data_IF_474222109219
#
_entry.id   IF_474222109219
#
_cell.length_a   1.000
_cell.length_b   1.000
_cell.length_c   1.000
_cell.angle_alpha   90.00
_cell.angle_beta   90.00
_cell.angle_gamma   90.00
#
_symmetry.space_group_name_H-M   'P 1'
#
loop_
_entity.id
_entity.type
_entity.pdbx_description
1 polymer ?
#
# COMPACT_ATOMS: atom_id res chain seq x y z
N UNK A 1 96.86 14.64 -24.54
CA UNK A 1 97.21 13.68 -23.21
C UNK A 1 96.14 13.38 -22.37
N UNK A 2 95.29 11.80 -23.08
CA UNK A 2 94.81 10.94 -22.09
C UNK A 2 95.65 10.66 -21.15
N UNK A 3 95.35 9.72 -20.12
CA UNK A 3 93.24 9.72 -19.51
C UNK A 3 93.87 9.25 -18.18
N UNK A 4 92.74 8.60 -17.47
CA UNK A 4 92.16 8.13 -15.85
C UNK A 4 91.11 7.75 -15.52
N UNK A 5 90.89 6.86 -16.15
CA UNK A 5 89.84 5.83 -16.19
C UNK A 5 89.34 5.49 -14.27
N UNK A 6 88.32 5.62 -13.51
CA UNK A 6 87.64 5.29 -12.69
C UNK A 6 86.19 4.63 -13.00
N UNK A 7 85.53 3.62 -13.21
CA UNK A 7 84.72 2.73 -13.12
C UNK A 7 84.29 2.65 -11.87
N UNK A 8 82.95 2.52 -11.33
CA UNK A 8 81.98 2.62 -10.52
C UNK A 8 80.89 1.77 -11.04
N UNK A 9 80.06 0.58 -10.66
CA UNK A 9 78.97 0.26 -10.99
C UNK A 9 77.79 0.51 -9.80
N UNK A 10 76.44 0.95 -11.11
CA UNK A 10 75.39 1.11 -9.94
C UNK A 10 74.78 0.32 -10.42
N UNK A 11 73.84 -1.01 -9.90
CA UNK A 11 72.86 -1.81 -10.26
C UNK A 11 71.70 -0.94 -9.85
N UNK A 12 70.63 -0.73 -11.11
CA UNK A 12 69.26 -0.70 -10.80
C UNK A 12 68.61 -1.56 -11.67
N UNK A 13 68.32 -2.40 -10.68
CA UNK A 13 66.71 -3.24 -11.39
C UNK A 13 65.70 -2.28 -11.02
N UNK A 14 65.00 -2.93 -11.72
CA UNK A 14 63.64 -1.74 -12.31
C UNK A 14 62.57 -2.39 -10.90
N UNK A 15 61.20 -1.68 -11.05
CA UNK A 15 60.07 -1.79 -10.71
C UNK A 15 59.04 -1.14 -11.44
N UNK A 16 58.23 -1.56 -12.16
CA UNK A 16 56.99 -1.05 -12.92
C UNK A 16 55.51 -0.34 -11.67
N UNK A 17 55.64 0.67 -11.82
CA UNK A 17 54.46 0.74 -11.17
C UNK A 17 53.23 0.94 -11.59
N UNK A 18 52.69 -0.52 -11.15
CA UNK A 18 51.55 -0.60 -10.80
C UNK A 18 50.55 0.24 -10.19
N UNK A 19 49.76 1.09 -10.64
CA UNK A 19 48.83 1.93 -10.04
C UNK A 19 47.61 1.13 -9.24
N UNK A 20 48.22 0.42 -7.93
CA UNK A 20 47.11 0.17 -7.65
C UNK A 20 45.79 1.36 -6.96
N UNK A 21 44.76 1.19 -7.27
CA UNK A 21 43.56 1.74 -7.13
C UNK A 21 43.42 0.64 -5.81
N UNK A 22 43.54 1.91 -4.41
CA UNK A 22 43.24 1.87 -3.28
C UNK A 22 41.05 1.61 -3.29
N UNK A 23 40.56 0.52 -3.05
CA UNK A 23 39.57 0.35 -3.12
C UNK A 23 39.13 0.50 -1.63
N UNK A 24 38.77 1.68 -1.38
CA UNK A 24 38.22 1.74 0.31
C UNK A 24 36.71 1.17 0.69
N UNK A 25 37.16 -0.01 1.59
CA UNK A 25 35.59 -0.29 1.83
C UNK A 25 34.67 0.35 2.15
N UNK A 26 33.46 0.36 1.50
CA UNK A 26 32.39 0.79 1.76
C UNK A 26 31.73 0.78 3.01
N UNK A 27 31.83 1.71 3.70
CA UNK A 27 31.23 1.94 5.33
C UNK A 27 29.93 1.35 5.39
N UNK A 28 29.17 -0.01 5.17
CA UNK A 28 27.92 -0.35 5.28
C UNK A 28 27.34 -0.02 6.18
N UNK A 29 26.16 0.48 6.15
CA UNK A 29 25.28 1.04 7.48
C UNK A 29 25.26 0.05 8.37
N UNK A 30 25.31 0.53 9.92
CA UNK A 30 25.24 -0.40 10.90
C UNK A 30 23.59 -0.86 11.04
N UNK A 31 23.80 -2.35 10.07
CA UNK A 31 22.57 -2.94 10.31
C UNK A 31 21.77 -3.49 9.07
N UNK A 32 22.99 -3.49 7.99
CA UNK A 32 22.46 -4.12 6.83
C UNK A 32 23.04 -5.74 6.84
N UNK A 33 22.30 -6.67 6.74
CA UNK A 33 23.01 -7.86 6.84
C UNK A 33 23.94 -8.15 5.47
N UNK A 34 25.22 -8.69 6.37
CA UNK A 34 26.12 -9.42 5.12
C UNK A 34 25.86 -10.41 4.66
N UNK A 35 24.77 -11.29 4.83
CA UNK A 35 24.10 -12.14 4.26
C UNK A 35 22.45 -11.97 4.18
N UNK A 36 22.11 -11.91 2.50
CA UNK A 36 20.91 -11.59 2.49
C UNK A 36 19.86 -13.20 1.82
N UNK A 37 18.91 -13.18 2.58
CA UNK A 37 18.12 -14.49 1.83
C UNK A 37 17.49 -14.10 0.23
N UNK A 38 17.40 -14.89 -0.46
CA UNK A 38 16.85 -14.69 -1.64
C UNK A 38 15.94 -14.21 -2.13
N UNK A 39 14.94 -14.19 -1.28
CA UNK A 39 13.74 -13.24 -1.13
C UNK A 39 14.17 -11.26 -1.05
N UNK A 40 15.09 -11.65 -0.35
CA UNK A 40 15.76 -10.09 0.21
C UNK A 40 16.69 -10.18 -0.87
N UNK A 41 17.41 -10.43 -1.43
CA UNK A 41 17.90 -10.29 -2.33
C UNK A 41 16.88 -9.79 -3.89
N UNK A 42 15.96 -10.60 -3.90
CA UNK A 42 15.77 -10.25 -5.30
C UNK A 42 14.97 -9.29 -4.58
N UNK A 43 14.57 -8.91 -3.81
CA UNK A 43 13.81 -7.18 -3.09
C UNK A 43 14.79 -6.31 -3.09
N UNK A 44 16.03 -6.63 -3.38
CA UNK A 44 17.41 -5.54 -3.23
C UNK A 44 17.80 -5.11 -4.65
N UNK A 45 17.83 -6.10 -6.01
CA UNK A 45 17.91 -6.24 -6.97
C UNK A 45 16.63 -5.25 -7.72
N UNK A 46 15.31 -5.10 -7.58
CA UNK A 46 13.90 -4.47 -7.77
C UNK A 46 14.42 -3.11 -7.07
N UNK A 47 14.67 -2.73 -6.21
CA UNK A 47 15.05 -1.30 -5.87
C UNK A 47 16.05 -0.80 -6.37
N UNK A 48 17.13 -1.83 -6.74
CA UNK A 48 18.42 -1.04 -7.74
C UNK A 48 18.17 -0.81 -8.54
N UNK A 49 17.43 -1.18 -9.54
CA UNK A 49 16.57 -1.58 -10.56
C UNK A 49 16.07 0.12 -10.72
N UNK A 50 15.24 0.30 -9.73
CA UNK A 50 14.03 1.19 -9.76
C UNK A 50 15.02 2.31 -9.50
N UNK A 51 16.08 2.45 -8.77
CA UNK A 51 16.66 3.88 -8.43
C UNK A 51 17.67 4.33 -9.52
N UNK A 52 17.94 2.86 -10.15
CA UNK A 52 18.73 3.52 -11.30
C UNK A 52 17.81 4.16 -12.48
N UNK A 53 16.56 3.70 -12.76
CA UNK A 53 15.65 3.58 -13.43
C UNK A 53 15.62 5.69 -13.28
N UNK A 54 15.13 5.87 -11.69
CA UNK A 54 15.06 7.06 -11.46
C UNK A 54 16.27 8.45 -11.76
N UNK A 55 17.02 7.46 -11.53
CA UNK A 55 17.90 8.51 -11.95
C UNK A 55 18.99 8.74 -13.66
N UNK A 56 17.97 7.89 -14.73
CA UNK A 56 18.55 7.88 -15.87
C UNK A 56 18.09 9.53 -16.40
N UNK A 57 18.73 10.11 -17.09
CA UNK A 57 18.58 11.54 -17.82
C UNK A 57 17.13 11.10 -18.61
N UNK A 58 16.85 10.31 -19.12
CA UNK A 58 16.26 10.00 -20.49
C UNK A 58 14.34 10.07 -19.27
N UNK A 59 14.62 9.38 -17.88
CA UNK A 59 13.46 9.32 -17.20
C UNK A 59 12.81 10.28 -17.04
N UNK A 60 11.59 10.24 -17.30
CA UNK A 60 10.27 11.27 -17.32
C UNK A 60 9.99 11.77 -15.67
N UNK A 61 10.56 10.71 -14.60
CA UNK A 61 11.00 10.94 -12.80
C UNK A 61 12.36 11.52 -12.72
N UNK A 62 12.94 11.86 -13.81
CA UNK A 62 14.42 12.01 -13.63
C UNK A 62 14.19 13.71 -12.86
N UNK A 63 13.43 14.53 -13.62
CA UNK A 63 13.88 16.04 -12.92
C UNK A 63 13.03 15.69 -11.52
N UNK A 64 12.17 14.84 -10.83
CA UNK A 64 11.41 14.78 -9.34
C UNK A 64 12.44 13.99 -8.44
N UNK A 65 13.38 12.84 -8.94
CA UNK A 65 13.84 12.20 -7.85
C UNK A 65 15.25 11.93 -8.31
N UNK A 66 15.46 11.91 -9.63
CA UNK A 66 17.04 11.82 -10.34
C UNK A 66 17.73 12.41 -8.87
N UNK A 67 17.55 13.91 -8.80
CA UNK A 67 18.81 14.55 -7.82
C UNK A 67 19.05 13.86 -6.36
N UNK A 68 17.29 13.53 -6.01
CA UNK A 68 17.57 12.93 -4.96
C UNK A 68 18.31 11.46 -4.71
N UNK A 69 17.90 10.82 -5.29
CA UNK A 69 18.72 9.27 -5.96
C UNK A 69 20.34 9.65 -5.78
N UNK A 70 20.64 10.73 -6.44
CA UNK A 70 22.18 10.89 -7.27
C UNK A 70 23.04 11.24 -5.88
N UNK A 71 22.26 12.18 -4.91
CA UNK A 71 22.87 12.83 -3.83
C UNK A 71 22.93 11.52 -2.62
N UNK A 72 22.57 10.51 -2.75
CA UNK A 72 22.30 9.85 -1.32
C UNK A 72 22.66 8.15 -1.99
N UNK A 73 24.10 8.24 -2.01
CA UNK A 73 24.68 6.64 -2.21
C UNK A 73 24.37 5.37 -1.42
N UNK A 74 23.69 5.75 -0.69
CA UNK A 74 23.29 4.30 0.44
C UNK A 74 21.75 4.30 0.60
N UNK A 75 21.30 5.06 -0.53
CA UNK A 75 19.37 5.25 -0.12
C UNK A 75 18.81 3.79 -0.56
N UNK A 76 19.78 3.05 -0.83
CA UNK A 76 18.90 1.92 -1.01
C UNK A 76 19.32 0.60 0.19
N UNK A 77 19.76 1.05 1.07
CA UNK A 77 20.62 0.34 2.32
C UNK A 77 19.64 0.73 3.40
N UNK A 78 19.41 2.05 3.23
CA UNK A 78 18.56 3.05 3.94
C UNK A 78 16.75 1.94 3.88
N UNK A 79 16.75 2.45 2.57
CA UNK A 79 15.08 1.83 2.30
C UNK A 79 15.26 0.64 2.86
N UNK A 80 16.07 -0.22 2.49
CA UNK A 80 16.21 -1.66 2.82
C UNK A 80 15.67 -1.81 4.55
N UNK A 81 16.60 -0.97 5.24
CA UNK A 81 16.23 -1.00 7.08
C UNK A 81 15.33 -0.53 7.28
N UNK A 82 14.69 0.59 5.82
CA UNK A 82 13.31 0.61 6.99
C UNK A 82 12.17 -0.55 6.82
N UNK A 83 12.18 -1.35 6.06
CA UNK A 83 11.31 -2.64 6.11
C UNK A 83 11.23 -3.53 7.29
N UNK A 84 10.37 -3.64 7.71
CA UNK A 84 9.79 -4.44 8.77
C UNK A 84 10.46 -6.07 8.49
N UNK A 85 10.81 -6.51 9.63
CA UNK A 85 11.19 -7.76 9.64
C UNK A 85 10.22 -8.95 9.02
N UNK A 86 9.14 -8.56 9.67
CA UNK A 86 7.86 -9.76 9.11
C UNK A 86 7.31 -9.62 7.84
N UNK A 87 7.76 -8.41 6.68
CA UNK A 87 7.64 -8.78 5.40
C UNK A 87 8.66 -9.45 4.89
N UNK A 88 10.20 -9.85 5.44
CA UNK A 88 10.88 -10.51 4.61
C UNK A 88 10.16 -12.03 4.90
N UNK A 89 10.04 -12.29 6.30
CA UNK A 89 9.55 -13.48 6.03
C UNK A 89 8.53 -14.19 5.80
N UNK A 90 7.41 -13.26 5.14
CA UNK A 90 6.55 -13.32 4.30
C UNK A 90 7.08 -13.49 2.82
N UNK A 91 7.92 -12.79 2.13
CA UNK A 91 8.07 -12.11 0.92
C UNK A 91 9.25 -14.19 0.86
N UNK A 92 9.98 -14.15 1.83
CA UNK A 92 10.63 -16.14 1.40
C UNK A 92 9.37 -16.90 1.75
N UNK A 93 8.42 -17.05 2.39
CA UNK A 93 7.35 -17.89 2.49
C UNK A 93 6.39 -18.04 1.87
N UNK A 94 5.38 -18.65 1.79
CA UNK A 94 4.23 -18.82 1.35
C UNK A 94 3.13 -17.69 1.18
N UNK A 95 2.69 -17.35 0.09
CA UNK A 95 1.57 -15.76 -0.02
C UNK A 95 0.78 -16.77 -0.14
N UNK A 96 -0.22 -16.33 1.04
CA UNK A 96 -1.48 -16.42 1.27
C UNK A 96 -1.65 -15.58 2.48
N UNK A 97 -3.21 -15.38 2.82
CA UNK A 97 -4.05 -14.63 3.81
C UNK A 97 -3.62 -14.71 5.14
N UNK A 98 -2.85 -15.70 5.56
CA UNK A 98 -3.13 -16.63 7.01
C UNK A 98 -1.30 -15.78 7.10
N UNK A 99 -0.56 -15.87 6.01
CA UNK A 99 0.81 -15.20 6.57
C UNK A 99 0.76 -14.46 6.52
N UNK A 100 -0.21 -13.54 5.53
CA UNK A 100 -0.31 -11.72 5.54
C UNK A 100 -0.63 -11.25 7.36
N UNK A 101 -1.40 -11.75 8.03
CA UNK A 101 -1.78 -11.59 8.75
C UNK A 101 -0.87 -11.23 10.26
N UNK A 102 0.35 -11.95 10.04
CA UNK A 102 1.92 -12.07 10.53
C UNK A 102 2.61 -11.13 9.94
N UNK A 103 2.45 -10.55 9.40
CA UNK A 103 3.16 -9.47 8.73
C UNK A 103 2.44 -7.98 9.49
N UNK A 104 0.97 -8.56 9.95
CA UNK A 104 0.38 -7.22 11.03
C UNK A 104 1.46 -6.51 12.18
N UNK A 105 1.03 -4.95 12.04
CA UNK A 105 1.76 -4.17 12.66
C UNK A 105 1.06 -3.68 13.85
N UNK A 106 1.84 -2.31 14.79
CA UNK A 106 0.72 -1.52 15.37
C UNK A 106 0.02 -0.60 14.27
N UNK A 107 -1.08 -1.03 13.93
CA UNK A 107 -2.00 -0.18 13.08
C UNK A 107 -2.29 1.01 13.68
N UNK A 108 -2.49 1.13 15.36
CA UNK A 108 -2.33 2.50 16.38
C UNK A 108 -1.21 3.70 16.17
N UNK A 109 0.12 2.86 15.77
CA UNK A 109 0.98 3.96 15.29
C UNK A 109 0.34 4.91 14.40
N UNK A 110 0.62 6.31 14.87
CA UNK A 110 0.57 7.17 14.03
C UNK A 110 2.25 7.78 13.07
N UNK A 111 3.40 6.59 12.77
CA UNK A 111 4.37 6.80 11.98
C UNK A 111 3.93 7.04 10.69
N UNK A 112 4.93 7.84 9.83
CA UNK A 112 5.24 7.76 8.62
C UNK A 112 5.54 6.36 7.53
N UNK A 113 4.64 6.06 6.73
CA UNK A 113 5.46 4.65 6.33
C UNK A 113 4.33 4.03 5.24
N UNK A 114 4.94 3.25 4.90
CA UNK A 114 4.19 2.10 4.19
C UNK A 114 3.00 1.37 4.36
N UNK A 115 1.89 1.12 3.97
CA UNK A 115 0.97 -0.18 4.43
C UNK A 115 0.64 -0.99 3.38
N UNK A 116 -0.11 -2.13 3.59
CA UNK A 116 -0.48 -2.61 3.11
C UNK A 116 -2.20 -2.99 3.28
N UNK A 117 -2.95 -3.19 2.21
CA UNK A 117 -4.15 -3.66 2.61
C UNK A 117 -4.45 -4.86 2.11
N UNK A 118 -4.95 -6.35 2.30
CA UNK A 118 -4.89 -7.43 1.41
C UNK A 118 -6.50 -7.85 1.93
N UNK A 119 -7.12 -7.54 0.69
CA UNK A 119 -8.86 -8.02 0.64
C UNK A 119 -9.05 -9.08 -0.69
N UNK A 120 -10.14 -9.63 1.02
CA UNK A 120 -10.39 -11.05 0.40
C UNK A 120 -12.02 -10.97 0.09
N UNK A 121 -12.18 -10.74 -1.55
CA UNK A 121 -13.45 -10.80 -1.91
C UNK A 121 -14.21 -11.79 -1.90
N UNK A 122 -15.23 -11.75 -2.26
CA UNK A 122 -16.75 -12.49 -2.56
C UNK A 122 -16.07 -13.91 -3.20
N UNK A 123 -15.60 -13.52 -4.63
CA UNK A 123 -15.31 -14.51 -5.36
C UNK A 123 -13.97 -15.22 -4.67
N UNK A 124 -13.87 -15.28 -4.11
CA UNK A 124 -12.60 -15.91 -2.88
C UNK A 124 -11.33 -15.54 -3.61
N UNK A 125 -10.89 -14.72 -4.22
CA UNK A 125 -9.72 -14.33 -4.67
C UNK A 125 -8.97 -13.06 -4.00
N UNK A 126 -8.17 -13.34 -3.22
CA UNK A 126 -7.32 -12.23 -2.46
C UNK A 126 -6.16 -11.18 -3.29
N UNK A 127 -6.83 -9.75 -3.33
CA UNK A 127 -6.26 -8.87 -3.81
C UNK A 127 -5.57 -7.96 -2.57
N UNK A 128 -4.25 -7.22 -3.19
CA UNK A 128 -3.27 -6.50 -2.60
C UNK A 128 -3.04 -4.99 -2.89
N UNK A 129 -3.47 -4.00 -2.32
CA UNK A 129 -3.28 -2.92 -2.75
C UNK A 129 -1.64 -2.37 -1.24
N UNK A 130 -1.18 -1.85 -1.98
CA UNK A 130 0.50 -1.20 -0.83
C UNK A 130 0.09 0.59 -0.82
N UNK A 131 0.21 0.96 -0.23
CA UNK A 131 -0.06 2.52 0.33
C UNK A 131 0.90 2.86 1.49
N UNK A 132 1.32 4.58 0.98
CA UNK A 132 1.99 5.24 1.99
C UNK A 132 0.99 6.31 2.87
N UNK A 133 1.37 6.31 4.16
CA UNK A 133 0.75 7.48 4.48
C UNK A 133 1.94 8.48 5.39
N UNK A 134 1.69 9.51 5.93
CA UNK A 134 2.52 10.84 6.92
C UNK A 134 1.60 10.24 8.00
N UNK A 135 0.52 9.79 8.15
CA UNK A 135 -0.16 9.36 9.43
C UNK A 135 -0.76 8.12 9.37
N UNK A 136 -0.12 6.75 9.65
CA UNK A 136 -0.56 5.55 8.97
C UNK A 136 -1.50 5.20 10.17
N UNK A 137 -2.32 5.64 11.44
CA UNK A 137 -3.29 5.70 12.21
C UNK A 137 -4.11 6.06 11.56
N UNK A 138 -4.47 7.19 11.70
CA UNK A 138 -5.43 8.00 10.00
C UNK A 138 -5.92 7.49 8.95
N UNK A 139 -5.12 6.98 8.18
CA UNK A 139 -4.87 6.76 6.73
C UNK A 139 -5.51 5.55 7.35
N UNK A 140 -5.46 4.53 7.80
CA UNK A 140 -5.94 3.13 8.11
C UNK A 140 -7.41 3.03 8.50
N UNK A 141 -7.48 3.98 9.21
CA UNK A 141 -8.85 4.55 9.73
C UNK A 141 -9.81 4.56 8.81
N UNK A 142 -9.45 5.87 7.89
CA UNK A 142 -10.06 6.33 6.69
C UNK A 142 -10.88 5.11 5.94
N UNK A 143 -9.77 3.93 6.15
CA UNK A 143 -10.13 2.80 4.82
C UNK A 143 -11.54 2.27 5.68
N UNK A 144 -11.99 2.08 6.95
CA UNK A 144 -12.88 1.49 7.27
C UNK A 144 -13.95 2.43 7.60
N UNK A 145 -13.95 4.13 7.02
CA UNK A 145 -14.73 4.54 7.17
C UNK A 145 -16.10 4.50 6.07
N UNK A 146 -16.91 4.12 6.27
CA UNK A 146 -17.84 3.96 4.50
C UNK A 146 -17.84 5.60 4.30
N UNK A 147 -18.40 6.64 4.64
CA UNK A 147 -18.69 7.71 4.39
C UNK A 147 -16.94 8.25 3.32
N UNK A 148 -16.28 7.87 4.52
CA UNK A 148 -14.58 8.33 3.65
C UNK A 148 -14.73 7.43 1.83
N UNK A 149 -14.79 6.34 1.81
CA UNK A 149 -14.59 5.38 0.64
C UNK A 149 -15.82 6.00 -0.04
N UNK A 150 -17.10 6.17 -0.07
CA UNK A 150 -17.89 6.97 -0.54
C UNK A 150 -17.50 7.90 -1.63
N UNK A 151 -17.43 8.79 -0.75
CA UNK A 151 -16.53 9.93 -1.04
C UNK A 151 -15.06 10.15 -1.48
N UNK A 152 -14.46 8.89 -2.16
CA UNK A 152 -13.17 8.51 -2.60
C UNK A 152 -13.01 7.16 -3.51
N UNK A 153 -14.04 7.56 -4.38
CA UNK A 153 -14.11 6.39 -5.15
C UNK A 153 -12.95 6.13 -5.60
N UNK A 154 -12.35 4.33 -5.71
CA UNK A 154 -11.01 3.70 -6.03
C UNK A 154 -11.32 2.10 -6.22
N UNK A 155 -10.30 2.16 -7.26
CA UNK A 155 -10.42 0.32 -7.07
C UNK A 155 -10.61 -0.11 -6.00
N UNK A 156 -9.80 -0.04 -4.82
CA UNK A 156 -8.91 -0.39 -3.74
C UNK A 156 -10.69 -0.29 -2.78
N UNK A 157 -11.23 0.89 -3.31
CA UNK A 157 -12.23 0.90 -2.27
C UNK A 157 -13.71 0.21 -2.84
N UNK A 158 -14.22 0.02 -4.38
CA UNK A 158 -14.44 -1.26 -4.67
C UNK A 158 -14.53 -2.58 -4.40
N UNK A 159 -13.43 -3.12 -4.25
CA UNK A 159 -12.90 -4.33 -3.77
C UNK A 159 -13.32 -4.11 -2.14
N UNK A 160 -13.03 -3.48 -1.28
CA UNK A 160 -13.48 -3.30 -0.13
C UNK A 160 -14.99 -3.26 0.08
N UNK A 161 -15.43 -2.82 -0.24
CA UNK A 161 -16.75 -2.98 -0.78
C UNK A 161 -17.30 -4.73 -1.15
N UNK A 162 -16.67 -5.07 -2.06
CA UNK A 162 -17.14 -6.65 -2.07
C UNK A 162 -16.18 -7.32 -1.68
N UNK A 163 -16.14 -7.20 -0.52
CA UNK A 163 -15.29 -8.40 1.01
C UNK A 163 -15.76 -8.89 1.77
N UNK A 164 -15.08 -10.29 1.39
CA UNK A 164 -15.79 -10.84 3.26
C UNK A 164 -14.47 -10.20 3.96
N UNK A 165 -13.17 -10.14 4.36
CA UNK A 165 -12.46 -10.05 5.32
C UNK A 165 -10.88 -9.33 4.49
N UNK A 166 -10.55 -8.16 5.08
CA UNK A 166 -9.57 -7.52 4.89
C UNK A 166 -8.79 -7.36 6.29
N UNK A 167 -7.23 -7.66 5.78
CA UNK A 167 -5.87 -7.47 6.76
C UNK A 167 -5.53 -5.94 5.90
N UNK A 168 -4.78 -5.44 7.15
CA UNK A 168 -3.86 -4.30 7.49
C UNK A 168 -2.89 -4.65 7.65
N UNK A 169 -1.80 -3.96 7.46
CA UNK A 169 0.11 -4.34 7.61
C UNK A 169 0.69 -3.28 7.35
N UNK A 170 1.84 -3.50 8.40
CA UNK A 170 2.58 -2.06 7.96
C UNK A 170 4.33 -2.66 7.42
N UNK A 171 3.87 -1.91 6.20
CA UNK A 171 5.19 -2.89 5.26
C UNK A 171 6.75 -1.84 6.03
N UNK A 172 6.69 -0.61 5.31
CA UNK A 172 7.71 0.03 6.14
C UNK A 172 7.16 1.29 6.94
N UNK A 173 8.29 1.95 7.72
CA UNK A 173 8.44 3.20 8.92
C UNK A 173 9.33 3.83 8.77
N UNK A 174 9.40 4.87 8.22
CA UNK A 174 10.14 6.01 8.62
C UNK A 174 10.92 6.12 10.04
N UNK A 175 11.88 6.52 10.17
CA UNK A 175 12.65 7.43 11.43
C UNK A 175 11.54 8.50 11.78
N UNK A 176 11.63 8.66 12.80
CA UNK A 176 10.79 10.27 13.16
C UNK A 176 11.75 11.53 13.18
N UNK A 177 10.81 11.96 12.77
CA UNK A 177 11.81 13.43 12.61
C UNK A 177 11.73 14.23 13.37
N UNK A 178 13.35 13.87 14.08
CA UNK A 178 14.18 14.26 15.10
C UNK A 178 15.54 14.79 14.47
N UNK A 179 16.36 15.28 15.62
CA UNK A 179 17.46 16.20 15.29
C UNK A 179 18.75 15.37 14.64
N UNK A 180 18.41 13.79 14.94
CA UNK A 180 19.57 13.18 14.08
C UNK A 180 18.88 12.37 12.74
N UNK A 181 18.06 12.43 12.75
CA UNK A 181 17.06 11.78 11.53
C UNK A 181 17.18 12.21 10.24
N UNK A 182 17.17 13.74 10.13
CA UNK A 182 16.85 14.68 9.17
C UNK A 182 18.68 14.39 7.79
N UNK A 183 19.43 13.68 8.71
CA UNK A 183 20.62 13.30 7.97
C UNK A 183 20.84 11.65 7.23
N UNK A 184 19.89 11.42 7.68
CA UNK A 184 19.64 9.91 6.93
C UNK A 184 18.92 9.83 5.45
N UNK A 185 19.71 9.02 5.09
CA UNK A 185 19.38 8.94 3.36
C UNK A 185 18.25 9.49 2.93
N UNK A 186 17.81 10.78 1.64
CA UNK A 186 16.67 10.95 1.60
C UNK A 186 15.39 11.48 2.37
N UNK A 187 15.56 11.59 3.81
CA UNK A 187 15.08 11.99 5.08
C UNK A 187 15.20 13.82 4.84
N UNK A 188 15.86 13.99 3.83
CA UNK A 188 15.19 16.10 3.16
C UNK A 188 14.42 15.89 2.19
N UNK A 189 13.94 14.54 1.93
CA UNK A 189 12.45 14.85 0.87
C UNK A 189 11.49 13.64 1.03
N UNK A 190 11.40 13.38 2.49
CA UNK A 190 10.52 12.30 3.42
C UNK A 190 9.09 12.07 1.87
N UNK A 191 8.69 13.00 1.72
CA UNK A 191 8.07 12.69 0.63
C UNK A 191 7.76 11.68 -0.43
N UNK A 192 8.93 12.10 -0.91
CA UNK A 192 9.82 11.59 -2.07
C UNK A 192 9.69 10.31 -2.22
N UNK A 193 10.91 9.92 -0.73
CA UNK A 193 11.63 8.64 -0.35
C UNK A 193 9.82 7.87 0.39
N UNK A 194 8.59 8.26 0.79
CA UNK A 194 7.71 7.33 0.58
C UNK A 194 6.94 6.98 -0.37
N UNK A 195 6.92 7.66 -1.44
CA UNK A 195 6.71 7.23 -3.02
C UNK A 195 7.78 6.43 -3.35
N UNK A 196 9.28 6.37 -3.37
CA UNK A 196 10.19 5.29 -3.37
C UNK A 196 9.47 4.05 -3.04
N UNK A 197 9.29 3.91 -1.47
CA UNK A 197 9.07 2.74 -0.39
C UNK A 197 8.05 2.05 -0.67
N UNK A 198 6.92 2.80 -1.57
CA UNK A 198 5.26 2.67 -2.02
C UNK A 198 5.78 1.74 -3.17
N UNK A 199 6.35 2.51 -4.22
CA UNK A 199 7.05 1.68 -5.93
C UNK A 199 7.95 0.60 -5.01
N UNK A 200 9.01 0.78 -5.02
CA UNK A 200 9.25 -0.49 -4.22
C UNK A 200 8.65 -1.55 -3.82
N UNK A 201 7.90 -1.36 -2.78
CA UNK A 201 6.89 -2.77 -2.22
C UNK A 201 5.84 -2.94 -2.74
N UNK A 202 5.09 -1.95 -3.76
CA UNK A 202 4.20 -2.35 -4.89
C UNK A 202 4.18 -3.64 -5.73
N UNK A 203 5.86 -2.88 -6.39
CA UNK A 203 6.70 -4.09 -6.99
C UNK A 203 7.19 -4.93 -6.30
N UNK A 204 7.71 -5.45 -5.73
CA UNK A 204 7.95 -6.44 -4.10
C UNK A 204 6.72 -7.73 -4.52
N UNK A 205 5.52 -6.76 -3.75
CA UNK A 205 3.93 -7.23 -3.34
C UNK A 205 3.89 -7.90 -5.04
N UNK A 206 3.58 -7.08 -5.82
CA UNK A 206 3.33 -6.97 -7.19
C UNK A 206 1.93 -6.72 -7.53
N UNK A 207 1.58 -5.77 -6.66
CA UNK A 207 0.37 -4.93 -6.33
C UNK A 207 0.05 -4.27 -7.05
N UNK A 208 1.11 -3.68 -8.34
CA UNK A 208 0.52 -2.90 -9.55
C UNK A 208 0.08 -3.74 -10.68
N UNK A 209 -0.55 -2.97 -12.05
CA UNK A 209 -1.06 -3.37 -13.24
C UNK A 209 0.22 -4.56 -13.82
N UNK A 210 -0.27 -5.38 -14.78
CA UNK A 210 0.96 -6.15 -15.43
C UNK A 210 1.75 -5.34 -16.38
N UNK A 211 1.22 -4.28 -17.15
CA UNK A 211 1.91 -3.40 -18.01
C UNK A 211 2.77 -2.61 -17.35
N UNK A 212 2.37 -1.09 -16.40
CA UNK A 212 3.50 -1.28 -15.25
C UNK A 212 4.61 -1.96 -14.21
N UNK A 213 4.16 -3.32 -13.76
CA UNK A 213 4.89 -4.20 -13.79
C UNK A 213 6.29 -4.73 -14.82
N UNK A 214 5.87 -4.85 -16.36
CA UNK A 214 6.64 -5.52 -16.86
C UNK A 214 7.72 -4.07 -17.54
N UNK A 215 6.77 -2.90 -17.24
CA UNK A 215 7.90 -1.71 -17.03
C UNK A 215 9.08 -1.39 -16.08
N UNK A 216 8.71 -1.84 -15.06
CA UNK A 216 9.24 -1.22 -13.70
C UNK A 216 10.21 -2.82 -13.07
N UNK A 217 10.19 -3.37 -13.28
CA UNK A 217 10.91 -4.87 -12.95
C UNK A 217 12.01 -5.25 -13.34
N UNK A 218 13.33 -5.53 -13.47
CA UNK A 218 14.27 -6.02 -13.55
C UNK A 218 13.66 -7.19 -14.41
N UNK A 219 14.30 -7.80 -16.17
CA UNK A 219 14.52 -8.65 -16.76
C UNK A 219 15.03 -10.04 -15.49
N UNK A 220 13.54 -10.73 -16.15
CA UNK A 220 13.81 -12.15 -15.00
C UNK A 220 13.26 -12.57 -14.23
N UNK A 221 12.60 -11.33 -13.35
CA UNK A 221 11.82 -11.24 -12.29
C UNK A 221 10.50 -11.33 -12.56
N UNK A 222 10.26 -12.24 -11.61
CA UNK A 222 9.13 -13.13 -11.27
C UNK A 222 7.71 -12.15 -11.57
N UNK A 223 6.63 -12.13 -12.29
CA UNK A 223 5.62 -11.00 -12.47
C UNK A 223 4.41 -11.51 -11.94
N UNK A 224 4.20 -12.97 -11.86
CA UNK A 224 3.11 -13.79 -11.59
C UNK A 224 3.09 -13.49 -9.67
N UNK A 225 1.95 -13.62 -9.47
CA UNK A 225 1.32 -13.56 -8.02
C UNK A 225 0.37 -14.42 -7.60
N UNK A 226 -0.26 -15.04 -6.20
CA UNK A 226 -1.29 -15.27 -6.01
C UNK A 226 -2.60 -14.36 -5.54
N UNK A 227 -1.86 -13.35 -5.75
CA UNK A 227 -3.05 -12.39 -5.49
C UNK A 227 -3.12 -11.30 -6.72
N UNK A 228 -4.53 -10.61 -6.72
CA UNK A 228 -4.47 -9.82 -7.82
C UNK A 228 -4.20 -8.23 -7.37
N UNK A 229 -4.01 -7.37 -8.50
CA UNK A 229 -3.42 -6.14 -8.17
C UNK A 229 -4.57 -5.01 -7.75
N UNK A 230 -3.92 -4.22 -7.16
CA UNK A 230 -5.31 -3.07 -6.64
C UNK A 230 -4.05 -1.70 -6.95
N UNK A 231 -3.00 -1.50 -7.32
CA UNK A 231 -2.22 -0.23 -7.25
C UNK A 231 -3.04 0.09 -8.70
N UNK A 232 -3.92 1.10 -9.26
CA UNK A 232 -3.56 1.44 -10.57
C UNK A 232 -3.04 2.74 -11.26
N UNK A 233 -2.97 3.33 -10.15
CA UNK A 233 -1.84 4.69 -10.10
C UNK A 233 -0.25 4.31 -9.48
N UNK A 234 0.85 4.88 -10.87
CA UNK A 234 2.27 4.85 -9.96
C UNK A 234 2.63 5.45 -9.20
N UNK A 235 2.79 5.04 -8.52
CA UNK A 235 3.34 5.55 -6.87
C UNK A 235 4.40 6.93 -6.94
N UNK A 236 5.51 7.01 -8.23
CA UNK A 236 5.80 7.64 -8.50
C UNK A 236 5.18 9.56 -8.20
N UNK A 237 4.02 8.82 -8.74
CA UNK A 237 3.25 10.27 -9.81
C UNK A 237 2.75 10.78 -8.47
N UNK A 238 2.76 10.66 -6.91
CA UNK A 238 1.84 10.91 -5.91
C UNK A 238 2.16 12.14 -5.54
N UNK A 239 1.32 12.89 -5.43
CA UNK A 239 1.97 14.79 -5.06
C UNK A 239 2.29 15.22 -6.63
N UNK A 240 2.61 14.36 -7.91
CA UNK A 240 2.52 15.48 -9.01
C UNK A 240 1.19 15.88 -9.54
N UNK A 241 1.23 16.90 -10.87
CA UNK A 241 0.07 17.29 -11.15
C UNK A 241 -0.90 16.19 -12.33
N UNK A 242 0.07 15.61 -12.64
CA UNK A 242 -0.57 14.46 -13.97
C UNK A 242 0.35 13.21 -13.48
N UNK A 243 -1.39 12.34 -13.62
CA UNK A 243 -1.60 10.77 -13.49
C UNK A 243 -1.70 10.13 -14.08
N UNK A 244 -0.69 9.13 -14.58
CA UNK A 244 -0.84 8.27 -15.85
C UNK A 244 -2.28 7.55 -15.71
N UNK A 245 -3.22 7.28 -16.64
CA UNK A 245 -3.98 6.32 -16.56
C UNK A 245 -3.42 5.02 -17.18
N UNK A 246 -3.70 3.99 -16.28
CA UNK A 246 -3.47 2.59 -16.66
C UNK A 246 -4.49 2.23 -17.56
N UNK A 247 -4.73 1.56 -18.38
CA UNK A 247 -5.73 0.84 -19.44
C UNK A 247 -5.82 -0.40 -18.81
N UNK A 248 -7.19 -0.59 -18.04
CA UNK A 248 -7.72 -2.34 -17.53
C UNK A 248 -8.60 -2.83 -17.78
N UNK A 249 -8.84 -2.77 -19.61
CA UNK A 249 -9.70 -3.35 -20.44
C UNK A 249 -9.58 -4.64 -20.67
N UNK A 250 -8.31 -5.22 -20.47
CA UNK A 250 -7.70 -6.32 -20.71
C UNK A 250 -7.57 -7.21 -19.23
N UNK A 251 -7.65 -6.61 -18.66
CA UNK A 251 -7.88 -7.22 -17.19
C UNK A 251 -8.99 -8.54 -16.73
N UNK A 252 -8.21 -9.90 -16.48
CA UNK A 252 -9.32 -11.10 -16.36
C UNK A 252 -10.43 -10.73 -14.97
N UNK A 253 -9.51 -10.31 -14.04
CA UNK A 253 -10.12 -9.78 -12.78
C UNK A 253 -11.38 -9.63 -12.93
N UNK A 254 -12.70 -10.28 -12.05
CA UNK A 254 -13.96 -10.20 -12.28
C UNK A 254 -14.49 -9.03 -11.79
N UNK A 255 -13.55 -8.48 -10.68
CA UNK A 255 -13.82 -7.30 -9.56
C UNK A 255 -13.55 -6.25 -10.22
N UNK A 256 -12.00 -6.28 -11.41
CA UNK A 256 -11.77 -5.18 -11.87
C UNK A 256 -12.74 -4.57 -13.24
N UNK A 257 -13.23 -5.93 -14.05
CA UNK A 257 -13.93 -5.53 -15.06
C UNK A 257 -15.35 -5.29 -14.61
N UNK A 258 -15.91 -5.25 -13.59
CA UNK A 258 -17.24 -4.78 -12.55
C UNK A 258 -16.76 -3.54 -12.46
N UNK A 259 -15.46 -3.06 -11.84
CA UNK A 259 -15.56 -1.59 -11.79
C UNK A 259 -15.20 -0.74 -12.73
N UNK A 260 -14.96 -1.58 -13.93
CA UNK A 260 -14.57 -0.95 -15.15
C UNK A 260 -15.80 -0.79 -16.13
N UNK A 261 -17.28 -1.50 -15.79
CA UNK A 261 -18.52 -1.57 -16.09
C UNK A 261 -19.11 -0.39 -15.31
N UNK A 262 -19.27 0.80 -15.04
CA UNK A 262 -20.51 1.52 -14.53
C UNK A 262 -21.54 1.28 -15.40
N UNK A 263 -22.52 0.25 -14.53
CA UNK A 263 -24.16 0.88 -14.85
C UNK A 263 -24.53 0.42 -16.26
N UNK A 264 -24.52 -0.94 -17.06
CA UNK A 264 -26.02 -1.81 -17.32
C UNK A 264 -27.59 -2.12 -16.30
N UNK A 265 -26.69 -2.09 -15.22
CA UNK A 265 -27.53 -2.64 -13.83
C UNK A 265 -28.65 -1.49 -13.72
N UNK A 266 -28.13 -0.56 -13.65
CA UNK A 266 -29.61 0.53 -12.98
C UNK A 266 -30.67 0.85 -13.93
N UNK A 267 -30.41 0.85 -15.39
CA UNK A 267 -31.78 0.59 -16.41
C UNK A 267 -32.70 0.06 -16.48
N UNK A 268 -31.80 -1.61 -16.22
CA UNK A 268 -33.39 -2.88 -16.36
C UNK A 268 -33.54 -3.61 -14.84
N UNK A 269 -33.82 -2.68 -13.86
CA UNK A 269 -34.01 -2.56 -12.88
C UNK A 269 -35.22 -1.09 -12.40
N UNK A 270 -35.28 -0.43 -12.91
CA UNK A 270 -36.46 0.71 -13.64
C UNK A 270 -37.54 0.70 -14.49
N UNK A 271 -36.94 0.08 -15.88
CA UNK A 271 -38.02 -0.41 -16.53
C UNK A 271 -38.94 -1.88 -16.25
N UNK A 272 -38.22 -2.27 -15.44
CA UNK A 272 -39.40 -3.36 -15.02
C UNK A 272 -40.25 -3.46 -13.86
N UNK A 273 -40.32 -2.14 -13.42
CA UNK A 273 -41.53 -1.90 -12.05
C UNK A 273 -42.79 -1.08 -13.10
N UNK A 274 -42.59 -0.59 -14.18
CA UNK A 274 -43.77 -0.01 -15.06
C UNK A 274 -44.75 -0.58 -16.35
N UNK A 275 -44.06 -1.85 -16.27
CA UNK A 275 -45.51 -2.87 -17.10
C UNK A 275 -45.67 -3.71 -16.50
N UNK A 276 -46.94 -4.17 -15.68
CA UNK A 276 -48.07 -4.75 -15.55
C UNK A 276 -49.47 -4.42 -14.94
N UNK A 277 -50.42 -3.95 -14.72
CA UNK A 277 -51.13 -3.78 -13.87
C UNK A 277 -51.66 -5.39 -13.39
N UNK A 278 -51.08 -6.37 -12.85
CA UNK A 278 -51.55 -7.50 -12.55
C UNK A 278 -53.37 -7.45 -11.95
N UNK A 279 -54.02 -7.86 -12.42
CA UNK A 279 -55.49 -8.05 -12.27
C UNK A 279 -55.77 -8.85 -10.49
N UNK A 280 -55.96 -8.12 -9.57
CA UNK A 280 -55.66 -9.38 -8.82
C UNK A 280 -56.81 -10.60 -9.15
N UNK A 281 -56.45 -11.83 -8.24
CA UNK A 281 -57.32 -12.84 -7.89
C UNK A 281 -58.63 -12.37 -7.24
N UNK A 282 -59.64 -12.86 -7.49
CA UNK A 282 -60.73 -12.44 -6.21
C UNK A 282 -60.25 -14.17 -5.27
N UNK A 283 -59.78 -13.10 -3.73
CA UNK A 283 -59.68 -14.27 -2.43
C UNK A 283 -61.18 -14.00 -1.79
N UNK A 284 -61.64 -15.23 -1.46
CA UNK A 284 -62.94 -15.43 -0.60
C UNK A 284 -62.93 -14.69 0.76
N UNK A 285 -63.65 -13.91 1.38
CA UNK A 285 -62.92 -13.39 2.71
C UNK A 285 -62.23 -14.40 4.02
N UNK A 286 -61.79 -13.87 4.43
CA UNK A 286 -61.10 -14.82 5.44
C UNK A 286 -61.86 -15.49 6.59
N UNK A 287 -62.10 -16.96 6.99
CA UNK A 287 -62.88 -17.62 7.80
C UNK A 287 -62.00 -16.72 9.34
N UNK A 288 -62.81 -16.95 10.60
CA UNK A 288 -62.51 -16.61 11.86
C UNK A 288 -61.18 -17.57 11.76
N UNK A 289 -60.88 -18.11 12.15
CA UNK A 289 -59.28 -19.21 11.75
C UNK A 289 -58.12 -18.77 11.66
N UNK A 290 -57.97 -17.90 10.99
CA UNK A 290 -56.74 -17.27 10.36
C UNK A 290 -56.30 -16.00 11.28
N UNK A 291 -57.11 -15.59 12.21
CA UNK A 291 -57.02 -14.19 12.69
C UNK A 291 -56.43 -14.88 14.31
N UNK A 292 -56.39 -15.76 14.99
CA UNK A 292 -55.72 -16.71 16.17
C UNK A 292 -54.16 -17.07 15.85
N UNK A 293 -54.02 -16.80 14.54
CA UNK A 293 -52.40 -17.33 14.11
C UNK A 293 -51.77 -15.77 14.27
N UNK A 294 -52.21 -14.59 13.33
CA UNK A 294 -51.91 -13.29 13.63
C UNK A 294 -51.33 -12.62 15.07
N UNK A 295 -52.26 -12.76 15.94
CA UNK A 295 -52.17 -12.50 17.55
C UNK A 295 -50.59 -13.21 18.28
N UNK A 296 -50.22 -14.30 18.03
CA UNK A 296 -49.60 -14.80 18.41
C UNK A 296 -47.93 -14.64 18.19
N UNK A 297 -47.81 -13.80 17.88
CA UNK A 297 -46.27 -12.80 16.69
C UNK A 297 -46.19 -11.79 18.06
N UNK A 298 -46.79 -10.91 18.98
CA UNK A 298 -46.42 -10.07 19.79
C UNK A 298 -45.26 -10.84 20.65
N UNK A 299 -44.17 -10.08 20.88
CA UNK A 299 -43.50 -10.60 21.47
C UNK A 299 -43.08 -9.94 22.95
N UNK A 300 -43.41 -10.28 23.76
CA UNK A 300 -44.05 -9.65 25.06
C UNK A 300 -42.47 -8.89 25.90
N UNK A 301 -42.32 -8.02 25.50
CA UNK A 301 -41.14 -7.09 25.83
C UNK A 301 -41.49 -7.25 27.46
N UNK A 302 -40.92 -7.64 28.50
CA UNK A 302 -40.70 -7.37 29.91
C UNK A 302 -40.83 -6.05 30.09
N UNK A 303 -41.74 -5.17 30.99
CA UNK A 303 -41.41 -3.89 31.63
C UNK A 303 -39.75 -4.05 31.79
N UNK A 304 -39.28 -4.75 32.37
CA UNK A 304 -38.09 -4.66 32.77
C UNK A 304 -37.03 -4.84 31.62
N UNK A 305 -37.56 -5.32 30.85
CA UNK A 305 -36.42 -5.22 29.20
C UNK A 305 -36.79 -3.73 28.78
N UNK A 306 -37.92 -3.13 29.42
CA UNK A 306 -37.81 -1.68 28.18
C UNK A 306 -36.95 -0.68 29.18
N UNK A 307 -37.28 -1.12 30.84
CA UNK A 307 -36.19 -0.33 31.74
C UNK A 307 -34.88 -0.03 31.46
N UNK A 308 -34.52 -1.63 31.30
CA UNK A 308 -32.81 -1.64 31.19
C UNK A 308 -32.59 -0.94 29.80
N UNK A 309 -32.97 -1.03 28.69
CA UNK A 309 -32.75 -0.68 27.53
C UNK A 309 -32.91 1.06 27.40
N UNK A 310 -33.49 1.96 28.29
CA UNK A 310 -34.01 3.10 28.81
C UNK A 310 -32.83 3.50 29.21
N UNK A 311 -32.17 2.92 29.95
CA UNK A 311 -31.58 2.77 30.65
C UNK A 311 -29.70 3.12 30.52
N UNK A 312 -29.83 2.00 29.77
CA UNK A 312 -28.16 1.86 28.79
C UNK A 312 -28.23 2.96 27.73
N UNK A 313 -29.50 3.18 27.52
CA UNK A 313 -29.71 4.60 25.75
C UNK A 313 -28.68 5.93 26.54
N UNK A 314 -29.49 6.40 27.69
CA UNK A 314 -29.31 7.35 29.44
C UNK A 314 -27.96 7.89 29.24
N UNK A 315 -27.49 6.30 29.84
CA UNK A 315 -25.69 6.36 30.31
C UNK A 315 -25.07 6.31 29.15
N UNK A 316 -25.56 5.73 27.68
CA UNK A 316 -24.42 6.07 26.47
C UNK A 316 -24.74 7.53 26.61
N UNK A 317 -25.48 7.95 26.08
CA UNK A 317 -25.62 9.20 26.06
C UNK A 317 -25.16 10.51 26.79
N UNK A 318 -25.10 10.21 28.48
CA UNK A 318 -24.59 10.82 29.56
C UNK A 318 -22.53 10.82 29.14
N UNK A 319 -22.30 9.58 28.61
CA UNK A 319 -20.92 9.44 28.73
C UNK A 319 -20.14 9.86 27.48
N UNK A 320 -21.19 9.92 26.22
CA UNK A 320 -20.88 10.81 25.07
C UNK A 320 -20.92 11.79 25.14
N UNK A 321 -21.76 12.83 25.50
CA UNK A 321 -21.75 14.23 25.71
C UNK A 321 -20.70 15.14 26.51
N UNK A 322 -20.49 13.96 27.88
CA UNK A 322 -18.98 15.07 28.88
C UNK A 322 -18.05 15.05 27.70
N UNK A 323 -17.51 14.03 26.67
CA UNK A 323 -15.92 14.23 26.46
C UNK A 323 -16.01 15.07 24.75
N UNK A 324 -17.07 16.00 25.04
CA UNK A 324 -17.10 16.75 24.01
C UNK A 324 -16.45 18.35 23.99
N UNK A 325 -15.01 17.77 23.76
CA UNK A 325 -14.20 19.53 23.73
C UNK A 325 -14.07 19.56 22.42
N UNK A 326 -14.37 20.92 22.21
CA UNK A 326 -14.92 21.94 21.36
C UNK A 326 -13.46 21.21 19.82
N UNK A 327 -13.82 20.28 19.14
CA UNK A 327 -12.64 20.82 17.79
C UNK A 327 -13.65 21.57 16.98
N UNK A 328 -12.68 22.51 16.09
CA UNK A 328 -12.79 23.81 15.24
C UNK A 328 -12.65 22.81 14.20
N UNK A 329 -13.81 23.08 13.36
CA UNK A 329 -13.86 22.43 12.01
C UNK A 329 -12.88 23.27 11.46
N UNK A 330 -11.87 23.05 10.39
CA UNK A 330 -11.29 23.57 8.85
C UNK A 330 -12.03 23.79 7.94
N UNK A 331 -12.61 25.09 7.73
CA UNK A 331 -13.08 25.04 6.49
C UNK A 331 -11.72 25.58 5.21
N UNK A 332 -11.64 24.06 4.68
CA UNK A 332 -10.60 24.38 3.49
C UNK A 332 -11.05 24.07 2.08
N UNK A 333 -11.97 24.74 1.21
CA UNK A 333 -12.09 24.24 -0.28
C UNK A 333 -10.89 23.99 -0.47
N UNK A 334 -10.53 22.68 -1.13
CA UNK A 334 -9.23 22.50 -2.29
C UNK A 334 -9.99 22.02 -3.46
N UNK A 335 -9.20 22.39 -4.58
CA UNK A 335 -9.48 22.19 -6.28
C UNK A 335 -8.32 21.00 -6.54
#
# INVERSE_FOLDING_TARGET
MEPGDSTAQSYFNGSSSEFQRSISPKTTMSGFPGNLSLAQQEAVDVLQHLLAKLKEPGSKYYERYGGLVERHADLDEFCFSCIRPYVWRFLEGRWNLDALKLVGGDLRSDSRGVYFSAIHGLDKQTRIYIGQSQHLRIRIAQHWNFRYRRDNPSLHYHAMQQSIFNVFGIVAVLPPPNAGNHALPGMDCPDLLLNILEMWMALAFKSLPKQTLVEWLPEGAGKDTPFGPLNISNPLETGGSERGWVDLSDSKDLLIQDYIRPEKKKEGAIEKMDEEPEKKPDLPPPTEKNRAIHEQLVIQISSRAMLIMVTAAFVGFAVFSRAGGSVPKPNGRWR
#
